data_IF_126175987759
#
_entry.id   IF_126175987759
#
_cell.length_a   1.000
_cell.length_b   1.000
_cell.length_c   1.000
_cell.angle_alpha   90.00
_cell.angle_beta   90.00
_cell.angle_gamma   90.00
#
_symmetry.space_group_name_H-M   'P 1'
#
loop_
_entity.id
_entity.type
_entity.pdbx_description
1 polymer ?
#
# COMPACT_ATOMS: atom_id res chain seq x y z
N UNK A 1 9.87 11.49 -2.78
CA UNK A 1 9.26 10.52 -1.69
C UNK A 1 9.50 9.85 -0.90
N UNK A 2 9.17 10.29 0.48
CA UNK A 2 9.72 10.01 1.52
C UNK A 2 9.08 9.27 2.44
N UNK A 3 10.38 7.77 2.67
CA UNK A 3 10.05 6.75 3.50
C UNK A 3 10.23 6.92 4.44
N UNK A 4 10.24 6.26 5.81
CA UNK A 4 10.23 6.52 7.18
C UNK A 4 10.93 5.39 7.60
N UNK A 5 12.37 5.36 7.83
CA UNK A 5 13.76 3.98 7.91
C UNK A 5 13.19 3.99 9.40
N UNK A 6 13.13 2.80 9.69
CA UNK A 6 12.50 2.28 11.19
C UNK A 6 13.56 0.93 11.74
N UNK A 7 13.95 0.36 12.01
CA UNK A 7 14.54 -1.49 12.67
C UNK A 7 15.62 -1.24 11.08
N UNK A 8 16.00 -1.14 10.26
CA UNK A 8 16.80 -0.74 8.77
C UNK A 8 15.60 -1.43 8.15
N UNK A 9 14.37 -1.21 7.91
CA UNK A 9 13.49 -1.45 7.11
C UNK A 9 13.06 0.05 6.59
N UNK A 10 12.70 0.31 5.19
CA UNK A 10 12.12 1.57 4.42
C UNK A 10 11.00 1.03 4.64
N UNK A 11 9.62 2.09 4.95
CA UNK A 11 8.34 1.63 5.13
C UNK A 11 7.57 2.56 4.00
N UNK A 12 7.52 1.90 2.73
CA UNK A 12 6.85 2.50 1.91
C UNK A 12 5.03 2.85 1.63
N UNK A 13 4.71 3.38 0.73
CA UNK A 13 3.44 3.50 0.67
C UNK A 13 2.95 2.45 -0.18
N UNK A 14 2.21 0.68 0.48
CA UNK A 14 1.78 0.20 -0.03
C UNK A 14 0.94 0.15 -1.46
N UNK A 15 0.16 1.48 -1.38
CA UNK A 15 -0.95 1.64 -2.58
C UNK A 15 0.38 2.20 -3.54
N UNK A 16 0.89 2.65 -3.54
CA UNK A 16 1.86 2.92 -5.08
C UNK A 16 2.45 1.62 -5.61
N UNK A 17 3.54 0.97 -4.73
CA UNK A 17 3.67 -0.27 -5.05
C UNK A 17 2.37 -1.55 -5.71
N UNK A 18 1.24 -1.60 -5.27
CA UNK A 18 0.42 -2.54 -5.53
C UNK A 18 -0.25 -1.57 -7.11
N UNK A 19 -0.05 0.23 -7.15
CA UNK A 19 -0.74 0.58 -8.42
C UNK A 19 0.67 0.34 -9.37
N UNK A 20 1.75 0.45 -8.99
CA UNK A 20 2.90 0.05 -9.95
C UNK A 20 3.13 -0.98 -10.75
N UNK A 21 2.42 -2.02 -9.86
CA UNK A 21 2.18 -3.70 -10.42
C UNK A 21 1.13 -3.94 -10.74
N UNK A 22 0.34 -3.21 -11.45
CA UNK A 22 -0.97 -2.35 -12.58
C UNK A 22 -2.44 -3.33 -11.46
N UNK A 23 -1.87 -3.59 -10.02
CA UNK A 23 -3.31 -4.42 -9.42
C UNK A 23 -4.28 -2.46 -8.61
N UNK A 24 -4.98 -2.91 -8.80
CA UNK A 24 -6.05 -2.09 -8.17
C UNK A 24 -6.30 -1.69 -6.68
N UNK A 25 -6.18 -1.09 -6.37
CA UNK A 25 -6.55 -0.86 -4.47
C UNK A 25 -7.47 0.06 -3.99
N UNK A 26 -8.67 -0.74 -3.29
CA UNK A 26 -9.42 0.02 -2.82
C UNK A 26 -9.81 -0.31 -1.22
N UNK A 27 -10.59 0.74 -0.62
CA UNK A 27 -10.61 0.95 0.47
C UNK A 27 -12.27 0.73 1.39
N UNK A 28 -12.13 -0.69 1.96
CA UNK A 28 -13.57 -1.05 2.57
C UNK A 28 -13.60 -0.26 3.90
N UNK A 29 -14.12 0.66 3.92
CA UNK A 29 -14.78 1.61 5.16
C UNK A 29 -15.25 0.62 6.00
N UNK A 30 -16.11 0.06 5.81
CA UNK A 30 -17.26 -0.87 6.87
C UNK A 30 -16.15 -1.94 7.27
N UNK A 31 -15.83 -2.58 6.58
CA UNK A 31 -14.76 -3.65 7.47
C UNK A 31 -13.17 -3.49 7.98
N UNK A 32 -13.17 -2.13 7.58
CA UNK A 32 -11.42 -1.27 7.51
C UNK A 32 -10.26 -2.23 6.61
N UNK A 33 -10.67 -2.61 5.63
CA UNK A 33 -9.75 -3.38 4.80
C UNK A 33 -9.72 -2.96 3.97
N UNK A 34 -8.01 -2.93 3.38
CA UNK A 34 -7.52 -2.92 1.96
C UNK A 34 -8.13 -3.93 1.02
N UNK A 35 -8.43 -3.67 -0.38
CA UNK A 35 -8.67 -4.82 -1.20
C UNK A 35 -7.91 -4.72 -1.81
N UNK A 36 -7.29 -5.58 -2.94
CA UNK A 36 -6.18 -5.30 -3.63
C UNK A 36 -6.48 -6.84 -5.00
N UNK A 37 -6.52 -6.18 -6.22
CA UNK A 37 -7.27 -7.14 -7.02
C UNK A 37 -5.96 -6.74 -8.24
N UNK A 38 -6.23 -7.70 -8.85
CA UNK A 38 -5.45 -7.65 -10.28
C UNK A 38 -6.35 -8.17 -11.39
#
# INVERSE_FOLDING_TARGET
>A
MDFIVKDNRNFVSIREIAESLGAAVEWDNVNKKVLISK
#
